data_IF_488323611182
#
_entry.id   IF_488323611182
#
_cell.length_a   1.000
_cell.length_b   1.000
_cell.length_c   1.000
_cell.angle_alpha   90.00
_cell.angle_beta   90.00
_cell.angle_gamma   90.00
#
_symmetry.space_group_name_H-M   'P 1'
#
loop_
_entity.id
_entity.type
_entity.pdbx_description
1 polymer ?
#
# COMPACT_ATOMS: atom_id res chain seq x y z
N UNK A 1 27.28 -14.51 -12.26
CA UNK A 1 26.63 -15.70 -12.63
C UNK A 1 26.12 -15.42 -14.11
N UNK A 2 26.66 -15.56 -15.33
CA UNK A 2 26.56 -15.20 -16.35
C UNK A 2 24.68 -15.70 -16.52
N UNK A 3 23.49 -15.31 -17.43
CA UNK A 3 22.35 -16.10 -17.42
C UNK A 3 22.38 -16.76 -18.52
N UNK A 4 21.87 -18.08 -18.54
CA UNK A 4 21.57 -18.77 -19.48
C UNK A 4 20.19 -18.47 -20.73
N UNK A 5 21.37 -18.25 -21.63
CA UNK A 5 19.66 -18.38 -23.08
C UNK A 5 18.54 -18.88 -22.74
N UNK A 6 18.04 -19.78 -21.70
CA UNK A 6 16.54 -20.24 -21.27
C UNK A 6 16.15 -19.52 -20.32
N UNK A 7 16.82 -18.97 -19.23
CA UNK A 7 16.42 -17.94 -18.54
C UNK A 7 16.09 -16.82 -19.16
N UNK A 8 16.87 -15.91 -20.21
CA UNK A 8 16.64 -14.98 -21.31
C UNK A 8 15.43 -14.93 -21.81
N UNK A 9 15.00 -15.99 -22.62
CA UNK A 9 13.96 -16.29 -23.50
C UNK A 9 12.86 -16.42 -22.34
N UNK A 10 12.77 -16.82 -21.09
CA UNK A 10 11.89 -16.89 -20.23
C UNK A 10 11.37 -15.18 -19.54
N UNK A 11 12.14 -14.95 -19.22
CA UNK A 11 12.05 -13.24 -18.77
C UNK A 11 11.61 -13.03 -19.78
N UNK A 12 11.82 -12.65 -20.89
CA UNK A 12 11.45 -12.14 -22.34
C UNK A 12 9.73 -12.41 -22.26
N UNK A 13 9.63 -13.70 -22.15
CA UNK A 13 8.72 -14.01 -22.20
C UNK A 13 7.71 -14.13 -21.03
N UNK A 14 7.80 -13.98 -19.90
CA UNK A 14 6.99 -12.91 -18.62
C UNK A 14 6.86 -11.62 -18.65
N UNK A 15 8.13 -10.77 -19.51
CA UNK A 15 7.67 -9.13 -19.93
C UNK A 15 6.68 -9.36 -20.92
N UNK A 16 6.97 -9.91 -22.06
CA UNK A 16 5.94 -9.53 -23.35
C UNK A 16 4.26 -10.62 -23.18
N UNK A 17 4.13 -11.22 -22.78
CA UNK A 17 3.25 -12.43 -22.31
C UNK A 17 2.18 -12.51 -21.30
N UNK A 18 2.85 -12.02 -20.01
CA UNK A 18 2.30 -12.50 -18.67
C UNK A 18 2.93 -11.29 -18.08
N UNK A 19 3.03 -9.84 -18.41
CA UNK A 19 3.26 -8.95 -18.07
C UNK A 19 3.65 -8.46 -16.36
N UNK A 20 4.85 -8.89 -16.77
CA UNK A 20 5.49 -9.05 -15.34
C UNK A 20 6.43 -7.24 -15.79
N UNK A 21 6.80 -6.50 -14.92
CA UNK A 21 6.73 -5.45 -14.21
C UNK A 21 7.35 -5.38 -12.66
N UNK A 22 8.36 -4.06 -13.01
CA UNK A 22 8.67 -3.91 -11.95
C UNK A 22 7.58 -2.68 -11.22
N UNK A 23 6.54 -3.05 -10.31
CA UNK A 23 5.41 -1.98 -9.96
C UNK A 23 5.66 -0.43 -9.77
N UNK A 24 7.34 -0.57 -8.78
CA UNK A 24 7.23 0.83 -8.50
C UNK A 24 9.09 0.61 -8.21
N UNK A 25 9.84 2.07 -8.21
CA UNK A 25 11.36 2.36 -7.88
C UNK A 25 10.62 3.33 -7.09
N UNK A 26 10.87 2.93 -5.52
CA UNK A 26 10.76 4.13 -4.65
C UNK A 26 11.74 4.53 -3.89
N UNK A 27 12.14 5.71 -3.80
CA UNK A 27 13.31 6.35 -3.38
C UNK A 27 12.64 7.17 -2.22
N UNK A 28 13.08 6.55 -0.85
CA UNK A 28 13.16 6.70 0.21
C UNK A 28 14.13 7.91 0.77
N UNK A 29 13.75 9.20 1.53
CA UNK A 29 14.84 9.99 2.01
C UNK A 29 14.18 11.01 3.28
N UNK A 30 15.28 11.02 4.28
CA UNK A 30 15.01 11.21 5.47
C UNK A 30 14.96 12.43 5.49
N UNK A 31 14.38 13.51 6.24
CA UNK A 31 14.09 14.68 6.34
C UNK A 31 14.39 15.64 7.62
N UNK A 32 14.92 14.83 8.43
CA UNK A 32 15.25 14.56 9.86
C UNK A 32 16.74 16.19 10.29
N UNK A 33 17.09 16.56 8.96
CA UNK A 33 18.35 17.47 9.03
C UNK A 33 17.62 18.91 8.24
N UNK A 34 16.43 18.45 7.98
CA UNK A 34 15.07 19.26 7.22
C UNK A 34 14.54 20.58 8.58
N UNK A 35 14.24 19.74 9.67
CA UNK A 35 14.04 20.51 10.88
C UNK A 35 14.26 22.17 10.58
N UNK A 36 13.19 22.81 11.30
CA UNK A 36 13.18 23.97 11.44
C UNK A 36 11.80 24.84 12.10
N UNK A 37 12.01 25.87 13.33
CA UNK A 37 11.12 26.70 13.74
C UNK A 37 10.32 27.50 13.20
N UNK A 38 11.22 27.89 11.65
CA UNK A 38 10.65 28.68 10.41
C UNK A 38 10.00 27.83 9.48
N UNK A 39 8.56 27.29 9.63
CA UNK A 39 8.03 26.71 8.61
C UNK A 39 8.18 26.87 6.96
N UNK A 40 8.78 27.93 6.58
CA UNK A 40 8.77 28.39 5.20
C UNK A 40 10.27 28.03 5.01
N UNK A 41 11.30 28.20 5.87
CA UNK A 41 12.63 27.60 6.07
C UNK A 41 12.41 25.93 6.05
N UNK A 42 12.01 25.32 6.81
CA UNK A 42 11.59 23.85 6.55
C UNK A 42 11.13 23.63 5.31
N UNK A 43 10.00 24.59 4.37
CA UNK A 43 9.64 23.55 3.55
C UNK A 43 10.43 24.45 2.37
N UNK A 44 11.59 24.91 2.14
CA UNK A 44 12.57 24.96 1.54
C UNK A 44 13.62 24.28 1.32
N UNK A 45 13.71 23.68 2.53
CA UNK A 45 15.29 22.86 3.00
C UNK A 45 14.46 21.67 2.38
N UNK A 46 13.00 21.07 2.69
CA UNK A 46 12.70 19.79 2.42
C UNK A 46 12.46 19.83 0.95
N UNK A 47 12.35 21.13 0.33
CA UNK A 47 12.00 21.15 -1.44
C UNK A 47 13.69 21.03 -2.05
N UNK A 48 14.58 21.97 -1.00
CA UNK A 48 16.04 20.95 -1.75
C UNK A 48 16.92 19.62 -1.60
N UNK A 49 16.57 19.17 -0.78
CA UNK A 49 17.01 17.73 -0.21
C UNK A 49 16.17 16.80 -0.90
N UNK A 50 14.78 17.12 -1.36
CA UNK A 50 14.43 16.14 -2.41
C UNK A 50 14.70 16.58 -3.79
N UNK A 51 14.53 17.36 -4.06
CA UNK A 51 15.19 17.59 -5.58
C UNK A 51 16.31 17.36 -5.84
N UNK A 52 17.20 18.30 -5.04
CA UNK A 52 19.05 17.58 -5.28
C UNK A 52 19.20 15.71 -4.95
N UNK A 53 18.69 15.40 -4.23
CA UNK A 53 18.84 13.58 -4.22
C UNK A 53 18.65 12.78 -5.21
N UNK A 54 17.05 13.47 -5.82
CA UNK A 54 16.28 12.87 -6.52
C UNK A 54 16.65 13.42 -7.44
N UNK A 55 17.46 14.17 -8.37
CA UNK A 55 17.66 15.02 -9.39
C UNK A 55 17.89 13.72 -10.51
N UNK A 56 18.48 13.40 -10.44
CA UNK A 56 18.74 12.02 -11.54
C UNK A 56 17.82 10.53 -11.16
N UNK A 57 16.60 10.09 -10.35
CA UNK A 57 16.02 9.58 -10.34
C UNK A 57 15.21 8.62 -11.42
N UNK A 58 14.66 9.68 -12.40
CA UNK A 58 13.35 9.64 -13.40
C UNK A 58 14.66 8.88 -14.56
N UNK A 59 15.43 9.35 -14.91
CA UNK A 59 16.55 9.38 -15.99
C UNK A 59 17.65 7.96 -15.47
N UNK A 60 17.53 7.71 -14.22
CA UNK A 60 18.12 6.10 -14.01
C UNK A 60 17.55 5.34 -14.00
N UNK A 61 15.99 5.36 -13.56
CA UNK A 61 14.94 4.60 -14.05
C UNK A 61 14.97 4.23 -15.32
N UNK A 62 14.85 5.42 -16.30
CA UNK A 62 14.05 4.86 -17.75
C UNK A 62 15.26 4.22 -18.25
N UNK A 63 16.25 4.75 -18.36
CA UNK A 63 17.68 3.91 -18.19
C UNK A 63 18.15 2.68 -17.96
N UNK A 64 17.93 2.15 -16.78
CA UNK A 64 17.38 0.91 -16.41
C UNK A 64 16.34 -0.11 -17.46
N UNK A 65 15.68 0.36 -16.96
CA UNK A 65 14.16 0.22 -18.07
C UNK A 65 14.75 -0.40 -19.29
N UNK A 66 15.54 0.42 -20.07
CA UNK A 66 15.62 0.16 -21.82
C UNK A 66 16.79 -0.39 -21.50
N UNK A 67 17.50 -0.61 -20.35
CA UNK A 67 19.08 -1.48 -20.67
C UNK A 67 18.71 -3.21 -20.39
N UNK A 68 17.57 -2.94 -19.25
CA UNK A 68 17.25 -4.71 -18.84
C UNK A 68 15.38 -4.76 -19.85
N UNK A 69 15.19 -4.29 -20.65
CA UNK A 69 13.66 -4.55 -20.78
C UNK A 69 12.51 -4.65 -20.16
N UNK A 70 12.71 -4.91 -18.56
CA UNK A 70 11.57 -4.59 -17.54
C UNK A 70 10.71 -3.68 -17.78
N UNK A 71 9.87 -3.05 -17.67
CA UNK A 71 8.83 -2.45 -17.81
C UNK A 71 8.87 -1.94 -16.14
N UNK A 72 8.81 -0.43 -15.87
CA UNK A 72 8.97 -0.04 -14.55
C UNK A 72 7.96 0.96 -14.40
N UNK A 73 6.55 0.73 -13.15
CA UNK A 73 5.20 1.43 -14.20
C UNK A 73 5.39 2.65 -13.08
N UNK A 74 6.10 2.57 -11.86
CA UNK A 74 6.01 3.74 -11.22
C UNK A 74 7.03 4.20 -10.59
N UNK A 75 7.64 5.44 -10.41
CA UNK A 75 8.87 6.38 -9.96
C UNK A 75 8.26 7.30 -8.61
N UNK A 76 8.71 6.56 -7.25
CA UNK A 76 7.90 6.85 -6.41
C UNK A 76 9.27 7.91 -5.43
N UNK A 77 8.57 8.68 -4.45
CA UNK A 77 9.72 9.32 -3.52
C UNK A 77 9.02 9.33 -2.24
N UNK A 78 9.86 8.38 -0.98
CA UNK A 78 8.87 8.39 0.66
C UNK A 78 9.69 9.35 1.66
N UNK A 79 9.13 9.85 2.07
CA UNK A 79 9.94 10.88 2.97
C UNK A 79 9.47 10.59 4.39
N UNK A 80 10.92 10.72 5.26
CA UNK A 80 10.27 11.00 6.80
C UNK A 80 8.64 11.08 7.41
N UNK A 81 7.95 10.82 8.08
CA UNK A 81 6.86 11.34 8.44
C UNK A 81 6.79 12.46 8.73
N UNK A 82 5.74 13.71 8.20
CA UNK A 82 5.95 14.84 8.64
C UNK A 82 5.61 15.25 9.80
N UNK A 83 5.22 14.49 10.78
CA UNK A 83 4.48 14.59 12.06
C UNK A 83 5.90 14.94 12.69
N UNK A 84 6.85 14.01 12.58
CA UNK A 84 8.24 13.58 12.99
C UNK A 84 8.84 15.22 13.05
N UNK A 85 8.77 15.93 12.21
CA UNK A 85 9.58 17.33 12.07
C UNK A 85 8.67 18.64 12.41
N UNK A 86 7.90 18.13 13.50
CA UNK A 86 6.92 19.29 14.15
C UNK A 86 7.91 19.91 15.13
N UNK A 87 7.93 21.31 15.26
CA UNK A 87 8.51 22.36 15.73
C UNK A 87 7.57 23.26 16.68
N UNK A 88 6.19 22.83 17.16
CA UNK A 88 5.38 23.37 17.84
C UNK A 88 4.02 23.76 16.26
N UNK A 89 4.37 23.26 15.27
CA UNK A 89 3.39 23.79 13.43
C UNK A 89 2.30 23.98 13.59
N UNK A 90 1.49 24.89 13.36
CA UNK A 90 -0.28 24.77 13.36
C UNK A 90 -0.55 23.67 12.18
N UNK A 91 -1.24 23.62 11.61
CA UNK A 91 -2.38 23.10 10.53
C UNK A 91 -1.67 23.96 9.27
N UNK A 92 -1.86 25.19 9.28
CA UNK A 92 -1.51 25.91 8.39
C UNK A 92 0.11 26.02 7.69
N UNK A 93 0.91 25.47 8.87
CA UNK A 93 2.59 25.48 8.37
C UNK A 93 2.13 24.15 8.14
N UNK A 94 2.02 23.27 8.28
CA UNK A 94 1.85 21.96 7.88
C UNK A 94 1.19 21.99 6.04
N UNK A 95 0.40 22.75 6.14
CA UNK A 95 0.06 23.05 4.45
C UNK A 95 1.36 23.40 3.82
N UNK A 96 1.99 24.58 4.05
CA UNK A 96 2.64 24.95 3.49
C UNK A 96 4.19 23.99 3.57
N UNK A 97 4.38 23.14 4.17
CA UNK A 97 5.18 22.01 4.00
C UNK A 97 4.83 20.73 2.99
N UNK A 98 3.35 20.64 3.25
CA UNK A 98 2.63 19.87 2.31
C UNK A 98 2.80 20.39 0.34
N UNK A 99 3.35 21.88 0.43
CA UNK A 99 3.23 22.31 -0.81
C UNK A 99 4.62 22.36 -1.49
N UNK A 100 5.48 22.23 -0.30
CA UNK A 100 6.71 22.35 -0.72
C UNK A 100 7.17 20.50 -1.28
N UNK A 101 6.37 19.68 -0.22
CA UNK A 101 6.53 18.04 -1.42
C UNK A 101 6.16 18.33 -2.30
N UNK A 102 4.62 18.62 -2.93
CA UNK A 102 3.82 18.60 -4.36
C UNK A 102 5.00 19.18 -5.20
N UNK A 103 5.66 20.26 -4.87
CA UNK A 103 6.41 21.09 -5.76
C UNK A 103 7.46 20.56 -6.36
N UNK A 104 8.12 19.75 -5.15
CA UNK A 104 9.01 18.36 -5.50
C UNK A 104 8.93 17.36 -6.13
N UNK A 105 7.94 17.25 -5.97
CA UNK A 105 7.49 16.47 -6.74
C UNK A 105 6.82 16.15 -8.24
N UNK A 106 6.64 17.38 -8.25
CA UNK A 106 6.14 17.80 -9.75
C UNK A 106 7.96 18.30 -10.53
N UNK A 107 8.44 18.84 -9.26
CA UNK A 107 10.27 18.88 -10.53
C UNK A 107 10.67 18.13 -10.39
N UNK A 108 10.39 16.92 -10.08
CA UNK A 108 10.70 15.54 -10.34
C UNK A 108 10.46 14.66 -11.39
N UNK A 109 9.33 15.34 -11.59
CA UNK A 109 8.65 14.06 -12.70
C UNK A 109 7.82 12.88 -11.86
N UNK A 110 8.14 12.89 -10.45
CA UNK A 110 7.84 11.45 -10.00
C UNK A 110 5.91 11.38 -9.85
N UNK A 111 5.37 10.01 -9.99
CA UNK A 111 3.49 9.78 -10.05
C UNK A 111 3.40 10.07 -8.41
N UNK A 112 4.52 9.91 -7.63
CA UNK A 112 3.24 10.09 -6.25
C UNK A 112 4.51 10.52 -4.95
N UNK A 113 4.37 11.14 -4.12
CA UNK A 113 5.10 10.90 -2.91
C UNK A 113 4.21 11.13 -1.34
N UNK A 114 4.73 10.05 -0.71
CA UNK A 114 4.27 9.52 0.64
C UNK A 114 5.32 9.67 1.52
N UNK A 115 4.18 9.85 2.66
CA UNK A 115 5.24 10.80 4.12
C UNK A 115 4.17 11.59 4.71
N UNK A 116 3.23 12.17 3.96
CA UNK A 116 2.46 12.95 5.03
C UNK A 116 1.77 12.58 5.88
N UNK A 117 2.72 11.78 7.19
CA UNK A 117 2.01 10.75 7.76
C UNK A 117 2.24 11.01 9.31
N UNK A 118 1.79 10.37 10.39
CA UNK A 118 1.69 10.50 11.28
C UNK A 118 1.40 9.34 12.11
N UNK A 119 2.21 8.78 13.30
CA UNK A 119 2.62 7.36 14.04
C UNK A 119 1.40 7.42 15.29
N UNK A 120 0.69 7.15 15.51
CA UNK A 120 -0.32 7.31 16.94
C UNK A 120 -0.94 6.57 17.85
N UNK A 121 -0.47 5.72 17.26
CA UNK A 121 -0.38 3.74 18.07
C UNK A 121 -0.13 4.31 19.90
N UNK A 122 0.23 5.27 20.58
CA UNK A 122 0.60 5.18 21.31
C UNK A 122 -0.04 6.81 22.26
N UNK A 123 -1.18 7.09 21.61
CA UNK A 123 -1.57 8.40 21.68
C UNK A 123 -1.12 9.66 20.65
N UNK A 124 -1.49 10.91 21.00
CA UNK A 124 -1.03 12.13 20.14
C UNK A 124 0.22 13.39 20.47
N UNK A 125 1.12 13.51 19.90
CA UNK A 125 1.56 15.06 20.01
C UNK A 125 0.66 16.41 19.82
N UNK A 126 0.72 17.84 19.98
CA UNK A 126 0.01 18.55 19.50
C UNK A 126 0.22 18.39 17.81
N UNK A 127 1.43 18.31 17.49
CA UNK A 127 1.62 18.16 16.22
C UNK A 127 1.18 17.12 15.58
N UNK A 128 0.86 16.20 15.69
CA UNK A 128 0.34 14.75 15.37
C UNK A 128 -1.30 15.35 15.08
N UNK A 129 -2.14 15.94 15.74
CA UNK A 129 -3.53 16.60 15.63
C UNK A 129 -3.52 17.53 15.22
N UNK A 130 -2.55 18.49 15.07
CA UNK A 130 -2.53 19.36 13.69
C UNK A 130 -2.69 19.01 12.25
N UNK A 131 -1.22 17.83 12.18
CA UNK A 131 -0.99 17.13 10.59
C UNK A 131 -2.23 16.38 10.18
N UNK A 132 -2.76 15.40 11.48
CA UNK A 132 -3.95 14.92 11.52
C UNK A 132 -5.52 15.77 10.69
N UNK A 133 -5.49 17.07 11.51
CA UNK A 133 -6.56 17.58 10.63
C UNK A 133 -6.60 18.52 9.35
N UNK A 134 -5.24 19.27 9.01
CA UNK A 134 -4.72 19.29 7.65
C UNK A 134 -4.83 18.12 6.58
N UNK A 135 -5.16 17.13 7.03
CA UNK A 135 -5.15 15.96 6.14
C UNK A 135 -6.02 16.37 4.62
N UNK A 136 -6.97 15.96 5.13
CA UNK A 136 -8.61 16.45 4.23
C UNK A 136 -7.78 17.66 3.14
N UNK A 137 -7.67 18.71 3.57
CA UNK A 137 -7.49 19.73 2.74
C UNK A 137 -5.67 19.71 1.85
N UNK A 138 -4.91 18.94 2.23
CA UNK A 138 -3.41 18.75 1.66
C UNK A 138 -3.99 17.73 0.76
N UNK A 139 -4.63 16.53 0.77
CA UNK A 139 -5.21 15.21 0.08
C UNK A 139 -6.33 16.17 -1.22
N UNK A 140 -6.84 17.05 -0.83
CA UNK A 140 -7.65 17.93 -1.92
C UNK A 140 -7.22 18.57 -2.55
N UNK A 141 -6.31 19.20 -2.29
CA UNK A 141 -5.81 20.64 -3.01
C UNK A 141 -4.93 20.33 -3.89
N UNK A 142 -3.94 18.91 -3.19
CA UNK A 142 -2.54 18.55 -3.90
C UNK A 142 -2.85 17.42 -5.14
N UNK A 143 -2.10 16.86 -5.64
CA UNK A 143 -2.22 16.29 -6.86
C UNK A 143 -1.66 14.68 -5.95
N UNK A 144 -0.22 14.98 -5.89
CA UNK A 144 0.53 13.41 -5.81
C UNK A 144 1.14 13.30 -4.46
N UNK A 145 0.60 13.87 -3.56
CA UNK A 145 0.65 13.58 -1.93
C UNK A 145 -0.50 12.48 -1.60
N UNK A 146 0.29 11.85 -1.31
CA UNK A 146 -0.36 10.25 -0.03
C UNK A 146 0.15 10.77 1.17
N UNK A 147 -0.89 10.13 2.15
CA UNK A 147 -1.12 10.49 3.67
C UNK A 147 -1.30 8.98 4.31
N UNK A 148 -1.12 8.93 5.56
CA UNK A 148 -0.35 7.52 6.45
C UNK A 148 -0.97 7.57 7.50
N UNK A 149 -2.02 6.95 8.30
CA UNK A 149 -2.14 7.28 9.45
C UNK A 149 -1.76 5.89 10.04
N UNK A 150 -0.67 5.35 10.97
CA UNK A 150 -0.32 4.33 11.97
C UNK A 150 -1.26 4.36 13.12
N UNK A 151 -2.10 4.23 13.17
CA UNK A 151 -3.32 3.79 14.60
C UNK A 151 -3.03 2.47 15.47
N UNK A 152 -2.49 1.44 15.09
CA UNK A 152 -2.30 0.57 15.68
C UNK A 152 -0.62 -0.16 15.50
N UNK A 153 -0.18 -0.65 17.50
CA UNK A 153 0.63 -2.00 16.46
C UNK A 153 0.74 -3.15 17.78
N UNK A 154 0.98 -4.04 17.35
CA UNK A 154 1.07 -5.34 18.17
C UNK A 154 1.65 -4.93 19.74
N UNK A 155 2.67 -4.15 19.82
CA UNK A 155 3.46 -3.57 21.37
C UNK A 155 2.62 -2.29 21.76
N UNK A 156 1.55 -1.53 21.11
CA UNK A 156 1.17 -0.70 21.69
C UNK A 156 -0.17 -1.02 22.13
N UNK A 157 -1.03 -1.89 20.91
CA UNK A 157 -2.43 -2.18 21.00
C UNK A 157 -2.87 -1.55 20.17
N UNK A 158 -4.45 -0.84 20.61
CA UNK A 158 -4.83 -0.13 19.15
C UNK A 158 -5.42 1.46 19.64
N UNK A 159 -4.99 2.25 18.97
CA UNK A 159 -5.60 4.01 19.45
C UNK A 159 -7.13 3.74 18.86
N UNK A 160 -7.71 3.92 19.73
CA UNK A 160 -9.68 4.37 19.31
C UNK A 160 -9.82 5.66 19.18
N UNK A 161 -9.25 6.30 19.47
CA UNK A 161 -9.16 7.77 19.51
C UNK A 161 -8.54 8.42 18.33
N UNK A 162 -7.12 7.69 17.48
CA UNK A 162 -6.77 7.98 16.62
C UNK A 162 -7.84 7.40 15.55
N UNK A 163 -8.21 6.21 15.58
CA UNK A 163 -9.20 5.56 14.40
C UNK A 163 -10.33 7.01 14.48
N UNK A 164 -10.60 7.09 15.34
CA UNK A 164 -11.92 8.11 15.32
C UNK A 164 -11.31 9.40 14.41
N UNK A 165 -10.36 9.99 14.79
CA UNK A 165 -9.78 11.05 14.42
C UNK A 165 -9.35 11.08 12.94
N UNK A 166 -9.14 9.87 12.25
CA UNK A 166 -8.77 9.06 11.37
C UNK A 166 -10.06 8.64 9.87
N UNK A 167 -10.91 8.40 11.07
CA UNK A 167 -12.30 8.61 10.36
C UNK A 167 -13.44 9.78 10.01
N UNK A 168 -13.07 10.70 10.83
CA UNK A 168 -13.35 11.80 10.53
C UNK A 168 -12.96 12.65 9.73
N UNK A 169 -11.32 12.46 9.59
CA UNK A 169 -10.82 12.91 7.99
C UNK A 169 -11.02 11.93 7.01
N UNK A 170 -11.19 10.98 6.82
CA UNK A 170 -11.95 10.13 5.65
C UNK A 170 -13.08 10.75 5.08
N UNK A 171 -13.75 10.85 6.24
CA UNK A 171 -15.47 12.13 5.93
C UNK A 171 -14.88 13.17 4.80
N UNK A 172 -14.12 14.19 5.92
CA UNK A 172 -13.79 15.41 5.33
C UNK A 172 -13.42 15.16 3.71
N UNK A 173 -12.24 14.29 4.08
CA UNK A 173 -11.60 14.43 2.51
C UNK A 173 -12.55 13.78 1.64
N UNK A 174 -13.37 12.72 1.68
CA UNK A 174 -14.46 12.61 0.73
C UNK A 174 -15.45 13.76 0.52
N UNK A 175 -15.50 14.31 1.12
CA UNK A 175 -16.96 15.42 1.09
C UNK A 175 -15.81 16.46 0.25
N UNK A 176 -14.75 17.08 0.53
CA UNK A 176 -13.73 17.99 -0.15
C UNK A 176 -13.62 17.45 -1.59
N UNK A 177 -13.83 16.02 -1.78
CA UNK A 177 -13.75 15.84 -3.50
C UNK A 177 -15.03 14.96 -4.07
N UNK A 178 -16.06 15.49 -3.44
CA UNK A 178 -17.14 15.05 -3.83
C UNK A 178 -17.70 14.74 -5.21
N UNK A 179 -17.58 16.24 -6.18
CA UNK A 179 -17.52 15.83 -7.81
C UNK A 179 -16.50 15.10 -8.10
N UNK A 180 -15.26 14.02 -7.31
CA UNK A 180 -14.79 13.89 -7.99
C UNK A 180 -14.64 12.31 -7.57
N UNK A 181 -15.84 12.05 -6.11
CA UNK A 181 -15.84 10.42 -6.11
C UNK A 181 -15.24 10.53 -5.02
N UNK A 182 -14.90 11.39 -4.34
CA UNK A 182 -14.24 10.99 -2.92
C UNK A 182 -12.55 10.77 -2.87
N UNK A 183 -12.41 11.29 -4.68
CA UNK A 183 -10.88 11.00 -4.41
C UNK A 183 -9.44 10.96 -3.82
N UNK A 184 -9.90 11.79 -2.98
CA UNK A 184 -8.76 12.26 -1.64
C UNK A 184 -8.59 11.10 -0.95
N UNK A 185 -9.64 10.45 -0.41
CA UNK A 185 -9.12 9.10 -0.31
C UNK A 185 -8.60 8.38 -0.07
N UNK A 186 -8.67 8.04 -1.65
CA UNK A 186 -7.60 7.29 -2.52
C UNK A 186 -6.27 7.27 -2.20
N UNK A 187 -5.58 8.69 -1.52
CA UNK A 187 -4.22 8.78 -0.92
C UNK A 187 -4.40 8.62 -0.03
N UNK A 188 -5.40 8.43 0.73
CA UNK A 188 -5.25 8.13 2.16
C UNK A 188 -5.13 6.52 2.83
N UNK A 189 -4.36 5.97 3.75
CA UNK A 189 -4.46 5.09 4.29
C UNK A 189 -3.83 4.90 5.88
N UNK A 190 -5.36 4.55 6.53
CA UNK A 190 -4.97 3.97 7.85
C UNK A 190 -4.19 2.84 8.38
N UNK A 191 -3.18 2.47 9.12
CA UNK A 191 -2.02 0.70 9.38
C UNK A 191 -2.19 0.67 10.87
N UNK A 192 -2.20 -0.83 10.75
CA UNK A 192 -1.51 -1.03 12.42
C UNK A 192 0.10 -1.81 11.75
N UNK A 193 0.78 -1.52 12.52
CA UNK A 193 2.07 -2.28 12.14
C UNK A 193 2.99 -1.58 11.13
N UNK A 194 2.74 -0.26 10.78
CA UNK A 194 3.15 0.03 9.46
C UNK A 194 4.60 0.03 9.43
N UNK A 195 4.60 -0.82 8.44
CA UNK A 195 6.73 -0.62 7.88
C UNK A 195 7.29 0.40 7.50
N UNK A 196 8.81 0.32 8.22
CA UNK A 196 9.61 1.60 7.95
C UNK A 196 9.87 1.72 6.75
N UNK A 197 9.28 1.15 5.42
CA UNK A 197 10.89 0.62 3.96
C UNK A 197 9.47 0.36 3.13
N UNK A 198 8.36 0.72 3.65
CA UNK A 198 7.43 0.37 2.44
C UNK A 198 7.40 1.16 0.93
N UNK A 199 7.31 0.39 -0.24
CA UNK A 199 7.32 1.28 -1.31
C UNK A 199 5.78 1.90 -2.05
N UNK A 200 4.95 0.99 -1.77
CA UNK A 200 3.06 1.21 -2.04
C UNK A 200 2.78 2.41 -1.29
N UNK A 201 2.24 3.32 -2.28
CA UNK A 201 1.26 4.12 -1.86
C UNK A 201 -0.43 3.67 -1.77
N UNK A 202 -0.85 4.38 -0.89
CA UNK A 202 -0.73 5.44 -0.34
C UNK A 202 -0.07 5.50 0.80
N UNK A 203 0.19 4.40 1.64
CA UNK A 203 1.33 4.41 2.60
C UNK A 203 2.61 4.18 2.50
N UNK A 204 3.01 4.71 1.73
CA UNK A 204 4.93 4.97 2.20
C UNK A 204 5.19 6.35 2.57
N UNK A 205 6.33 5.66 3.86
CA UNK A 205 6.81 6.60 4.34
C UNK A 205 8.36 6.09 4.27
N UNK A 206 9.41 7.13 5.02
CA UNK A 206 10.52 6.62 5.14
C UNK A 206 10.75 6.83 6.46
N UNK A 207 10.78 5.46 7.07
CA UNK A 207 11.41 5.53 8.47
C UNK A 207 12.38 5.98 9.50
N UNK A 208 12.12 6.10 10.42
CA UNK A 208 13.38 6.67 11.55
C UNK A 208 14.55 5.59 11.61
N UNK A 209 14.21 4.60 11.68
CA UNK A 209 15.91 3.58 11.51
C UNK A 209 16.46 3.61 10.02
N UNK A 210 16.21 3.74 9.02
CA UNK A 210 16.35 4.23 7.40
C UNK A 210 17.94 4.83 7.10
N UNK A 211 18.30 4.53 6.35
CA UNK A 211 19.93 5.30 6.07
C UNK A 211 19.18 6.68 5.36
N UNK A 212 20.30 7.80 5.23
CA UNK A 212 19.79 9.43 4.80
C UNK A 212 18.55 8.94 3.62
N UNK A 213 19.41 7.84 2.37
CA UNK A 213 18.09 7.90 1.64
C UNK A 213 18.30 6.36 1.06
N UNK A 214 17.68 5.72 0.23
CA UNK A 214 17.37 4.20 0.31
C UNK A 214 16.67 4.23 -1.37
N UNK A 215 17.05 2.96 -2.58
CA UNK A 215 15.89 2.52 -3.15
C UNK A 215 15.79 1.17 -2.49
N UNK A 216 13.88 1.35 -2.35
CA UNK A 216 13.07 0.29 -2.06
C UNK A 216 12.36 0.01 -4.08
N UNK A 217 11.92 -1.21 -3.97
CA UNK A 217 11.29 -1.74 -5.16
C UNK A 217 10.54 -2.48 -4.74
N UNK A 218 9.14 -2.31 -5.51
CA UNK A 218 7.72 -3.58 -5.28
C UNK A 218 8.12 -4.17 -6.78
N UNK A 219 7.97 -5.04 -7.15
CA UNK A 219 7.93 -6.01 -7.83
C UNK A 219 6.09 -6.36 -8.18
N UNK A 220 5.62 -6.60 -9.50
CA UNK A 220 4.64 -7.28 -9.74
C UNK A 220 4.99 -8.46 -10.86
N UNK A 221 4.03 -9.69 -11.05
CA UNK A 221 3.81 -10.43 -11.38
C UNK A 221 2.31 -11.46 -11.03
N UNK A 222 1.23 -10.66 -10.94
CA UNK A 222 0.08 -12.24 -10.61
C UNK A 222 -0.19 -12.77 -12.32
N UNK A 223 0.11 -11.94 -13.08
CA UNK A 223 0.31 -12.74 -14.48
C UNK A 223 1.02 -13.64 -14.77
N UNK A 224 2.24 -13.48 -14.36
CA UNK A 224 3.16 -14.70 -13.90
C UNK A 224 3.10 -15.81 -13.78
N UNK A 225 2.45 -15.48 -12.00
CA UNK A 225 1.92 -16.81 -11.34
C UNK A 225 0.71 -17.10 -12.02
N UNK A 226 -0.10 -16.49 -12.34
CA UNK A 226 -1.62 -17.02 -12.64
C UNK A 226 -1.16 -18.33 -13.77
N UNK A 227 0.09 -17.85 -14.97
CA UNK A 227 0.45 -18.68 -15.72
C UNK A 227 1.04 -19.73 -15.43
N UNK A 228 1.69 -19.91 -14.74
CA UNK A 228 2.58 -20.98 -13.96
C UNK A 228 1.68 -22.19 -12.86
N UNK A 229 0.63 -21.57 -12.63
CA UNK A 229 -0.71 -22.80 -12.14
C UNK A 229 -0.96 -23.02 -13.16
N UNK A 230 -1.73 -22.38 -14.57
CA UNK A 230 -2.44 -22.80 -15.64
C UNK A 230 -1.61 -24.15 -16.74
N UNK A 231 -0.36 -23.82 -16.52
CA UNK A 231 0.26 -25.56 -16.28
C UNK A 231 0.54 -26.35 -15.96
N UNK A 232 0.30 -26.55 -14.60
CA UNK A 232 -0.05 -27.45 -13.50
C UNK A 232 -1.02 -28.30 -13.25
N UNK A 233 -2.25 -28.04 -14.07
CA UNK A 233 -3.53 -28.54 -13.52
C UNK A 233 -3.54 -29.90 -12.25
N UNK A 234 -2.61 -30.67 -12.93
CA UNK A 234 -2.91 -31.87 -12.17
C UNK A 234 -1.79 -31.91 -10.65
N UNK A 235 -1.18 -30.66 -10.59
CA UNK A 235 -0.28 -31.04 -9.10
C UNK A 235 -1.34 -30.85 -8.13
N UNK A 236 -0.92 -31.50 -6.87
CA UNK A 236 -1.47 -31.30 -5.27
C UNK A 236 -1.48 -29.90 -5.07
N UNK A 237 -1.71 -29.55 -4.10
CA UNK A 237 -1.48 -28.60 -3.28
C UNK A 237 0.01 -28.00 -3.02
N UNK A 238 1.05 -29.01 -2.27
CA UNK A 238 2.26 -28.90 -2.00
C UNK A 238 3.52 -29.13 -3.79
N UNK A 239 2.91 -29.71 -4.15
CA UNK A 239 3.55 -29.62 -5.81
C UNK A 239 3.24 -28.17 -6.38
N UNK A 240 2.38 -27.43 -5.83
CA UNK A 240 1.39 -26.12 -6.37
C UNK A 240 1.89 -25.30 -5.84
N UNK A 241 2.71 -25.07 -4.48
CA UNK A 241 2.85 -24.19 -3.95
C UNK A 241 4.47 -24.26 -4.36
N UNK A 242 5.26 -25.28 -4.71
CA UNK A 242 6.78 -25.93 -4.82
C UNK A 242 6.88 -24.86 -6.30
N UNK A 243 6.04 -24.60 -6.91
CA UNK A 243 5.87 -23.89 -8.37
C UNK A 243 5.89 -22.36 -8.50
N UNK A 244 4.57 -22.12 -7.70
CA UNK A 244 4.52 -20.53 -6.94
C UNK A 244 5.99 -20.23 -6.91
N UNK A 245 6.68 -21.06 -5.72
CA UNK A 245 7.84 -20.55 -4.86
C UNK A 245 9.21 -20.23 -6.12
N UNK A 246 9.09 -21.25 -7.28
CA UNK A 246 9.96 -20.85 -8.18
C UNK A 246 10.03 -19.72 -8.66
N UNK A 247 8.35 -20.20 -8.99
CA UNK A 247 8.64 -18.45 -10.31
C UNK A 247 8.72 -17.39 -9.49
N UNK A 248 7.97 -16.70 -7.77
CA UNK A 248 8.35 -15.82 -7.17
C UNK A 248 10.08 -15.61 -7.33
N UNK A 249 10.39 -16.72 -6.92
CA UNK A 249 11.99 -16.52 -6.59
C UNK A 249 12.69 -15.87 -8.12
N UNK A 250 12.42 -16.62 -9.22
CA UNK A 250 12.79 -15.82 -10.37
C UNK A 250 12.56 -14.02 -10.47
N UNK A 251 11.40 -13.88 -10.65
CA UNK A 251 11.02 -12.00 -10.38
C UNK A 251 11.29 -11.88 -9.85
N UNK A 252 11.77 -12.02 -8.17
CA UNK A 252 12.37 -11.46 -7.23
C UNK A 252 13.54 -10.95 -7.56
N UNK A 253 14.11 -11.98 -7.79
CA UNK A 253 15.91 -12.07 -8.49
C UNK A 253 15.76 -10.42 -9.50
N UNK A 254 15.11 -10.43 -10.35
CA UNK A 254 15.40 -9.90 -11.67
C UNK A 254 14.75 -8.40 -10.86
N UNK A 255 13.93 -8.14 -9.76
CA UNK A 255 13.93 -6.97 -9.39
C UNK A 255 14.67 -6.41 -8.69
N UNK A 256 15.43 -7.36 -7.56
CA UNK A 256 16.73 -7.38 -6.95
C UNK A 256 17.53 -6.29 -7.83
N UNK A 257 18.13 -7.19 -8.65
CA UNK A 257 18.67 -6.76 -9.86
C UNK A 257 18.81 -4.98 -10.16
N UNK A 258 17.29 -4.98 -10.47
CA UNK A 258 17.26 -3.67 -11.66
C UNK A 258 17.12 -2.59 -9.71
N UNK A 259 16.97 -3.18 -8.43
CA UNK A 259 17.18 -2.20 -7.26
C UNK A 259 18.67 -1.73 -7.10
N UNK A 260 19.34 -2.48 -7.25
CA UNK A 260 21.01 -2.21 -6.57
C UNK A 260 21.63 -1.64 -7.91
N UNK A 261 20.84 -1.77 -9.23
CA UNK A 261 21.49 -1.12 -10.05
C UNK A 261 21.25 0.46 -10.32
N UNK A 262 19.86 0.75 -9.41
CA UNK A 262 19.60 2.31 -9.70
C UNK A 262 20.00 2.62 -8.59
N UNK A 263 20.06 2.06 -7.24
CA UNK A 263 20.66 1.95 -5.95
C UNK A 263 22.41 2.33 -6.22
N UNK A 264 23.03 1.74 -7.04
CA UNK A 264 24.53 2.12 -7.52
C UNK A 264 24.37 3.30 -8.71
N UNK A 265 23.89 3.33 -9.14
CA UNK A 265 24.12 4.74 -10.14
C UNK A 265 23.93 5.81 -9.51
N UNK A 266 22.74 5.80 -8.89
CA UNK A 266 22.10 7.33 -7.76
C UNK A 266 23.25 7.70 -6.98
N UNK A 267 24.27 6.42 -5.96
CA UNK A 267 24.77 6.64 -4.83
C UNK A 267 24.43 6.70 -3.79
N UNK A 268 22.96 5.72 -3.22
CA UNK A 268 22.20 5.82 -2.10
C UNK A 268 22.10 3.81 -2.31
N UNK A 269 21.55 4.20 -0.67
CA UNK A 269 21.66 2.48 -0.12
C UNK A 269 20.65 1.99 -1.18
N UNK A 270 20.76 0.49 -0.94
CA UNK A 270 19.54 -0.47 -1.16
C UNK A 270 18.48 -0.68 -0.44
N UNK A 271 17.56 -0.24 -0.37
CA UNK A 271 17.08 -0.84 1.34
C UNK A 271 16.16 -2.40 0.69
N UNK A 272 14.86 -2.19 0.45
CA UNK A 272 14.43 -3.45 0.15
C UNK A 272 14.00 -3.91 -0.87
N UNK A 273 13.40 -5.28 -1.43
CA UNK A 273 12.60 -5.81 -2.36
C UNK A 273 11.44 -6.65 -1.73
N UNK A 274 9.84 -5.48 -1.91
CA UNK A 274 8.58 -5.93 -1.80
C UNK A 274 8.41 -7.18 -2.57
N UNK A 275 8.09 -8.15 -2.04
CA UNK A 275 7.23 -9.22 -3.08
C UNK A 275 6.14 -9.06 -3.17
N UNK A 276 5.12 -7.67 -3.16
CA UNK A 276 3.79 -7.62 -3.61
C UNK A 276 3.17 -8.57 -4.54
N UNK A 277 2.14 -9.29 -4.76
CA UNK A 277 1.82 -9.18 -5.88
C UNK A 277 0.76 -8.00 -6.39
N UNK A 278 1.02 -7.05 -6.81
CA UNK A 278 0.02 -6.18 -6.96
C UNK A 278 -0.50 -5.89 -8.12
N UNK A 279 -2.18 -6.72 -8.47
CA UNK A 279 -2.52 -6.52 -9.95
C UNK A 279 -2.90 -5.38 -10.46
N UNK A 280 -3.46 -5.13 -11.42
CA UNK A 280 -3.94 -4.01 -12.32
C UNK A 280 -5.02 -4.19 -12.85
N UNK A 281 -6.03 -2.85 -13.46
CA UNK A 281 -6.90 -3.21 -13.88
C UNK A 281 -6.92 -3.92 -15.34
N UNK A 282 -5.50 -4.32 -15.82
CA UNK A 282 -5.46 -5.06 -17.20
C UNK A 282 -5.86 -6.32 -17.25
N UNK A 283 -6.54 -7.05 -18.46
CA UNK A 283 -6.87 -8.49 -18.33
C UNK A 283 -5.80 -9.39 -17.87
N UNK A 284 -6.39 -10.52 -17.32
CA UNK A 284 -4.91 -11.25 -16.47
C UNK A 284 -4.09 -10.93 -15.77
N UNK A 285 -4.11 -9.72 -15.33
CA UNK A 285 -2.97 -9.67 -14.35
C UNK A 285 -4.19 -9.21 -13.12
N UNK A 286 -4.16 -10.10 -12.23
CA UNK A 286 -5.27 -10.64 -11.24
C UNK A 286 -5.09 -11.44 -10.46
N UNK A 287 -4.84 -11.19 -8.86
CA UNK A 287 -5.08 -11.96 -7.23
C UNK A 287 -6.10 -13.39 -7.62
N UNK A 288 -7.19 -12.05 -7.88
CA UNK A 288 -8.83 -13.24 -8.06
C UNK A 288 -8.49 -14.36 -8.81
N UNK A 289 -8.21 -13.86 -10.31
CA UNK A 289 -7.82 -14.90 -11.58
C UNK A 289 -6.84 -15.69 -11.00
N UNK A 290 -5.80 -15.93 -10.04
CA UNK A 290 -4.87 -16.44 -9.48
C UNK A 290 -5.41 -17.69 -8.88
N UNK A 291 -6.81 -17.22 -8.32
CA UNK A 291 -7.66 -18.31 -6.52
C UNK A 291 -8.21 -18.58 -7.81
N UNK A 292 -8.87 -18.37 -9.12
CA UNK A 292 -9.54 -19.27 -9.65
C UNK A 292 -8.67 -19.97 -10.22
N UNK A 293 -7.55 -19.81 -10.81
CA UNK A 293 -6.97 -20.63 -11.88
C UNK A 293 -6.36 -21.47 -10.62
N UNK A 294 -6.23 -21.80 -9.36
CA UNK A 294 -6.10 -22.72 -8.05
C UNK A 294 -6.71 -23.50 -7.85
N UNK A 295 -8.23 -23.89 -8.80
CA UNK A 295 -9.14 -24.49 -8.87
C UNK A 295 -10.74 -23.66 -8.36
N UNK A 296 -10.99 -22.66 -8.06
CA UNK A 296 -12.23 -22.04 -7.57
C UNK A 296 -12.72 -21.40 -8.30
N UNK A 297 -13.97 -22.09 -8.26
CA UNK A 297 -14.83 -21.46 -9.05
C UNK A 297 -15.35 -19.58 -9.54
N UNK A 298 -15.14 -19.03 -8.45
CA UNK A 298 -14.62 -17.74 -8.21
C UNK A 298 -14.43 -17.29 -6.92
N UNK A 299 -13.67 -15.90 -7.33
CA UNK A 299 -12.67 -14.78 -6.11
C UNK A 299 -13.96 -14.88 -5.23
N UNK A 300 -13.85 -15.25 -3.77
CA UNK A 300 -15.17 -15.30 -2.90
C UNK A 300 -15.66 -16.78 -2.16
N UNK A 301 -15.73 -17.38 -3.25
CA UNK A 301 -16.26 -18.40 -2.95
C UNK A 301 -15.39 -18.87 -1.37
N UNK A 302 -16.09 -20.50 -0.78
CA UNK A 302 -15.17 -21.31 0.41
C UNK A 302 -14.29 -22.04 -0.16
N UNK A 303 -13.15 -21.63 0.26
CA UNK A 303 -11.49 -22.28 -0.16
C UNK A 303 -11.04 -21.03 -0.12
N UNK A 304 -11.25 -19.97 -0.99
CA UNK A 304 -10.35 -18.63 -1.07
C UNK A 304 -9.32 -18.21 0.07
N UNK A 305 -10.07 -18.54 1.30
CA UNK A 305 -9.36 -17.91 2.19
C UNK A 305 -7.71 -18.65 2.31
N UNK A 306 -7.98 -19.98 1.92
CA UNK A 306 -7.03 -21.14 2.75
C UNK A 306 -6.17 -21.26 1.18
N UNK A 307 -6.56 -20.68 0.06
CA UNK A 307 -6.23 -20.64 -1.41
C UNK A 307 -5.28 -19.19 -1.12
N UNK A 308 -5.69 -18.35 -0.63
CA UNK A 308 -4.66 -16.88 -0.42
C UNK A 308 -3.37 -16.91 0.40
N UNK A 309 -4.09 -18.04 1.48
CA UNK A 309 -2.95 -18.37 2.70
C UNK A 309 -1.60 -18.92 2.04
N UNK A 310 -1.95 -20.18 1.24
CA UNK A 310 -0.91 -20.90 0.28
C UNK A 310 -0.26 -20.05 -0.51
N UNK A 311 -1.15 -18.97 -1.31
CA UNK A 311 -0.35 -18.06 -2.25
C UNK A 311 0.41 -17.47 -1.66
N UNK A 312 -0.17 -16.67 -0.06
CA UNK A 312 0.91 -15.78 0.09
C UNK A 312 2.25 -16.39 0.71
N UNK A 313 1.76 -17.49 1.69
CA UNK A 313 3.11 -18.40 2.21
C UNK A 313 4.12 -18.85 0.98
N UNK A 314 3.48 -19.17 0.17
CA UNK A 314 4.29 -19.15 -1.16
C UNK A 314 5.35 -18.36 -1.89
N UNK A 315 4.85 -16.71 -2.24
CA UNK A 315 5.30 -15.94 -2.28
C UNK A 315 6.33 -15.25 -1.28
N UNK A 316 6.00 -15.31 -0.28
CA UNK A 316 6.85 -14.86 1.07
C UNK A 316 8.63 -15.93 1.02
N UNK A 317 7.92 -17.19 1.03
CA UNK A 317 9.56 -18.32 1.06
C UNK A 317 10.02 -18.00 -0.66
N UNK A 318 9.14 -18.22 -1.42
CA UNK A 318 9.82 -17.91 -3.13
C UNK A 318 10.83 -16.58 -2.76
N UNK A 319 10.35 -15.73 -2.11
CA UNK A 319 11.05 -14.37 -2.19
C UNK A 319 11.86 -14.18 -1.02
N UNK A 320 11.90 -14.61 -0.47
CA UNK A 320 12.72 -14.97 1.16
C UNK A 320 14.09 -15.50 0.58
N UNK A 321 14.06 -16.57 -0.19
CA UNK A 321 14.99 -17.65 -0.58
C UNK A 321 15.79 -16.46 -2.22
N UNK A 322 15.36 -15.55 -2.65
CA UNK A 322 15.69 -14.40 -3.61
C UNK A 322 16.48 -13.56 -2.91
N UNK A 323 16.07 -12.82 -2.26
CA UNK A 323 16.77 -11.68 -1.46
C UNK A 323 16.81 -11.08 0.02
N UNK A 324 18.17 -11.20 0.19
CA UNK A 324 18.36 -11.09 1.75
C UNK A 324 17.99 -10.09 2.19
N UNK A 325 17.39 -8.98 1.71
CA UNK A 325 16.65 -8.08 1.59
C UNK A 325 15.24 -7.67 1.13
N UNK A 326 14.51 -8.61 1.88
CA UNK A 326 12.76 -8.29 1.73
C UNK A 326 12.69 -7.63 2.87
N UNK A 327 11.51 -7.10 2.32
CA UNK A 327 11.08 -5.89 2.94
C UNK A 327 9.56 -5.45 2.58
N UNK A 328 9.14 -4.10 3.37
CA UNK A 328 7.69 -3.67 2.89
C UNK A 328 6.51 -4.25 3.26
N UNK A 329 5.51 -4.80 2.69
CA UNK A 329 4.10 -5.22 2.67
C UNK A 329 4.93 -6.52 2.89
N UNK A 330 5.15 -7.28 1.63
CA UNK A 330 5.27 -8.53 1.38
C UNK A 330 4.23 -10.01 1.17
N UNK A 331 3.34 -9.57 -0.03
CA UNK A 331 2.41 -10.38 0.34
C UNK A 331 1.17 -10.16 -0.46
N UNK A 332 0.52 -10.67 -1.06
CA UNK A 332 -0.41 -10.22 -2.54
C UNK A 332 -1.54 -9.12 -1.96
N UNK A 333 -1.75 -8.71 -2.55
CA UNK A 333 -2.78 -7.18 -2.67
C UNK A 333 -4.06 -7.82 -3.19
N UNK A 334 -5.44 -7.22 -2.27
CA UNK A 334 -6.22 -7.14 -2.34
C UNK A 334 -7.09 -6.19 -2.91
N UNK A 335 -6.80 -5.41 -3.72
CA UNK A 335 -7.26 -3.88 -3.85
C UNK A 335 -8.23 -3.81 -5.17
N UNK A 336 -9.85 -4.15 -4.59
CA UNK A 336 -11.14 -3.77 -5.08
C UNK A 336 -11.34 -3.56 -6.39
N UNK A 337 -10.69 -2.28 -6.29
CA UNK A 337 -10.50 -1.48 -7.73
C UNK A 337 -10.26 -1.48 -8.71
N UNK A 338 -8.52 -2.09 -8.02
CA UNK A 338 -7.61 -2.01 -9.27
C UNK A 338 -7.14 -3.88 -9.76
N UNK A 339 -8.20 -4.50 -9.45
CA UNK A 339 -7.83 -6.03 -9.58
C UNK A 339 -9.32 -6.31 -10.40
N UNK A 340 -9.42 -6.22 -12.05
CA UNK A 340 -10.45 -6.84 -12.82
C UNK A 340 -11.24 -7.68 -12.14
N UNK A 341 -10.45 -8.87 -11.77
CA UNK A 341 -11.20 -10.26 -11.29
C UNK A 341 -12.17 -10.12 -9.70
N UNK A 342 -11.42 -9.27 -8.76
CA UNK A 342 -12.36 -9.15 -7.60
C UNK A 342 -13.45 -8.05 -8.02
N UNK A 343 -13.53 -6.89 -8.83
CA UNK A 343 -14.66 -6.10 -8.98
C UNK A 343 -15.54 -7.33 -9.48
N UNK A 344 -15.28 -8.09 -10.23
CA UNK A 344 -16.30 -9.30 -11.39
C UNK A 344 -16.88 -10.19 -10.25
N UNK A 345 -15.77 -10.23 -9.11
CA UNK A 345 -16.45 -11.26 -7.93
C UNK A 345 -17.26 -10.47 -6.91
N UNK A 346 -17.23 -8.98 -6.77
CA UNK A 346 -17.94 -8.19 -5.97
C UNK A 346 -19.24 -7.98 -6.98
N UNK A 347 -19.10 -7.74 -8.08
CA UNK A 347 -20.66 -7.62 -8.99
C UNK A 347 -21.71 -8.95 -9.11
N UNK A 348 -20.63 -9.88 -9.24
CA UNK A 348 -21.13 -11.49 -9.08
C UNK A 348 -21.93 -11.67 -7.39
N UNK A 349 -21.41 -10.88 -6.52
CA UNK A 349 -21.96 -11.34 -5.33
C UNK A 349 -21.53 -12.53 -4.63
N UNK A 350 -20.25 -12.97 -5.01
CA UNK A 350 -19.04 -14.29 -4.35
C UNK A 350 -18.31 -13.42 -3.72
N UNK A 351 -18.00 -12.14 -3.68
CA UNK A 351 -17.13 -11.31 -3.05
C UNK A 351 -17.46 -10.23 -1.85
N UNK A 352 -17.64 -9.98 -0.68
CA UNK A 352 -18.63 -9.22 0.50
C UNK A 352 -17.10 -8.47 0.87
N UNK A 353 -17.54 -7.95 1.96
CA UNK A 353 -16.95 -6.72 2.73
C UNK A 353 -16.10 -8.04 3.69
N UNK A 354 -17.09 -8.97 4.24
CA UNK A 354 -16.67 -9.24 5.33
C UNK A 354 -15.84 -10.81 4.69
N UNK A 355 -15.98 -11.04 3.40
CA UNK A 355 -15.54 -11.87 2.93
C UNK A 355 -13.60 -11.26 2.68
N UNK A 356 -13.59 -10.18 2.66
CA UNK A 356 -12.65 -9.47 2.09
C UNK A 356 -11.72 -9.21 3.38
N UNK A 357 -12.58 -9.15 4.57
CA UNK A 357 -11.95 -8.96 5.96
C UNK A 357 -10.98 -10.47 6.13
N UNK A 358 -12.01 -11.19 6.11
CA UNK A 358 -11.49 -12.90 6.56
C UNK A 358 -10.57 -13.26 5.68
N UNK A 359 -10.07 -12.48 4.61
CA UNK A 359 -8.79 -13.14 3.50
C UNK A 359 -8.03 -11.60 4.28
N UNK A 360 -8.23 -10.72 4.62
CA UNK A 360 -7.11 -9.78 5.46
C UNK A 360 -6.48 -10.46 6.41
N UNK A 361 -7.05 -11.52 7.16
CA UNK A 361 -6.24 -11.69 7.81
C UNK A 361 -5.12 -13.01 7.70
N UNK A 362 -5.17 -13.63 6.34
CA UNK A 362 -4.14 -14.17 5.84
C UNK A 362 -3.09 -13.70 4.52
N UNK A 363 -3.59 -12.33 4.89
CA UNK A 363 -3.06 -11.66 3.49
C UNK A 363 -2.00 -10.50 3.52
N UNK A 364 -1.65 -9.58 3.26
CA UNK A 364 -0.13 -8.43 3.96
C UNK A 364 -0.68 -7.17 3.99
N UNK A 365 -1.52 -6.75 3.21
CA UNK A 365 -2.26 -5.11 3.01
C UNK A 365 -3.33 -5.13 3.73
N UNK A 366 -4.33 -5.40 3.93
CA UNK A 366 -5.38 -5.61 4.62
C UNK A 366 -6.55 -4.78 3.64
N UNK A 367 -7.73 -4.07 4.33
CA UNK A 367 -8.83 -3.72 2.90
C UNK A 367 -8.23 -2.43 2.39
N UNK A 368 -7.92 -2.99 0.97
CA UNK A 368 -7.53 -1.70 -0.20
C UNK A 368 -8.61 -1.25 -1.51
N UNK A 369 -8.32 0.49 -1.32
CA UNK A 369 -9.19 0.21 -2.58
C UNK A 369 -11.00 -0.24 -2.55
N UNK A 370 -11.59 -0.25 -1.42
CA UNK A 370 -13.00 -0.28 -1.09
C UNK A 370 -13.68 1.07 -1.48
N UNK A 371 -14.78 0.95 -2.29
CA UNK A 371 -15.49 1.79 -2.25
C UNK A 371 -17.05 1.81 -1.19
N UNK A 372 -17.42 2.48 -0.55
CA UNK A 372 -18.44 1.99 0.08
C UNK A 372 -19.94 3.43 0.18
N UNK A 373 -21.18 3.03 0.41
CA UNK A 373 -22.29 4.01 0.56
C UNK A 373 -21.84 5.38 0.90
N UNK A 374 -21.97 6.69 0.62
CA UNK A 374 -21.07 8.15 1.16
C UNK A 374 -22.27 8.68 2.10
N UNK A 375 -23.11 7.82 2.46
CA UNK A 375 -24.42 7.84 3.87
C UNK A 375 -23.89 6.96 4.98
N UNK A 376 -23.10 6.02 4.67
CA UNK A 376 -22.70 5.09 5.82
C UNK A 376 -22.12 5.65 6.99
N UNK A 377 -22.35 5.47 8.07
CA UNK A 377 -22.25 6.57 9.55
C UNK A 377 -21.00 6.29 9.87
N UNK A 378 -20.26 6.75 10.46
CA UNK A 378 -19.15 7.34 10.52
C UNK A 378 -18.28 6.34 11.22
N UNK A 379 -19.26 5.75 12.64
CA UNK A 379 -18.70 5.20 13.99
C UNK A 379 -18.93 3.77 12.85
N UNK A 380 -19.39 3.43 11.80
CA UNK A 380 -19.20 2.06 11.30
C UNK A 380 -17.85 2.06 10.16
N UNK A 381 -17.44 2.80 9.74
CA UNK A 381 -15.66 3.06 9.10
C UNK A 381 -15.00 2.98 10.67
N UNK A 382 -15.08 3.49 12.07
CA UNK A 382 -14.25 3.27 12.69
C UNK A 382 -14.29 2.01 13.41
N UNK A 383 -15.39 1.55 13.23
CA UNK A 383 -15.29 0.15 13.72
C UNK A 383 -14.95 -1.06 12.23
N UNK A 384 -15.02 -1.05 11.22
CA UNK A 384 -14.57 -1.40 10.01
C UNK A 384 -12.85 -1.20 10.64
N UNK A 385 -12.38 -0.27 10.46
CA UNK A 385 -10.73 -0.02 10.89
C UNK A 385 -10.70 -0.41 11.95
N UNK A 386 -10.76 -0.42 13.13
CA UNK A 386 -11.00 -1.32 14.68
C UNK A 386 -10.87 -2.86 14.23
N UNK A 387 -11.60 -3.70 13.71
CA UNK A 387 -11.47 -4.76 13.18
C UNK A 387 -10.31 -5.21 12.59
N UNK A 388 -9.96 -4.10 11.59
CA UNK A 388 -8.98 -4.32 10.96
C UNK A 388 -7.96 -4.00 11.45
N UNK A 389 -7.17 -3.37 12.03
CA UNK A 389 -6.46 -2.98 13.45
C UNK A 389 -5.75 -4.25 14.08
N UNK A 390 -7.29 -4.65 14.12
CA UNK A 390 -7.36 -5.98 15.68
C UNK A 390 -6.38 -7.10 14.80
N UNK A 391 -7.54 -7.46 13.97
CA UNK A 391 -6.87 -8.64 12.83
C UNK A 391 -5.27 -8.31 12.02
N UNK A 392 -4.82 -7.67 12.13
CA UNK A 392 -3.08 -6.86 12.15
C UNK A 392 -2.22 -6.81 13.71
N UNK A 393 -2.60 -6.15 14.58
CA UNK A 393 -2.09 -6.18 16.28
C UNK A 393 -1.99 -7.84 16.66
N UNK A 394 -3.27 -8.80 16.81
CA UNK A 394 -3.12 -9.89 17.02
C UNK A 394 -2.22 -10.96 16.39
N UNK A 395 -2.28 -10.94 15.44
CA UNK A 395 -1.25 -11.94 13.98
C UNK A 395 -0.09 -11.22 14.32
N UNK A 396 0.60 -9.72 14.69
CA UNK A 396 1.62 -9.38 13.94
C UNK A 396 1.88 -9.24 13.36
N UNK A 397 1.41 -8.65 12.24
CA UNK A 397 1.39 -8.45 10.44
C UNK A 397 1.02 -6.72 10.30
N UNK A 398 0.84 -6.16 9.34
CA UNK A 398 0.75 -5.14 9.08
C UNK A 398 -0.63 -5.37 8.49
N UNK A 399 -1.55 -4.30 8.81
CA UNK A 399 -3.08 -4.32 7.92
C UNK A 399 -3.23 -2.98 7.81
N UNK A 400 -3.99 -2.76 6.64
CA UNK A 400 -4.08 -1.12 6.23
C UNK A 400 -5.96 -1.01 5.99
N UNK A 401 -6.66 -0.24 6.34
CA UNK A 401 -7.73 0.34 5.65
C UNK A 401 -7.22 1.44 5.00
N UNK A 402 -8.22 1.26 3.32
CA UNK A 402 -8.25 2.51 2.80
C UNK A 402 -9.94 2.46 2.06
N UNK A 403 -10.85 2.96 1.97
CA UNK A 403 -12.03 2.91 2.37
C UNK A 403 -12.71 4.55 2.27
N UNK A 404 -13.37 4.09 0.81
CA UNK A 404 -13.84 5.32 -0.25
C UNK A 404 -15.14 5.65 0.08
N UNK A 405 -15.64 6.63 1.15
CA UNK A 405 -17.08 6.68 1.40
C UNK A 405 -17.37 7.57 -0.24
N UNK A 406 -18.22 7.42 -0.82
CA UNK A 406 -18.62 8.14 -2.10
C UNK A 406 -19.78 9.52 -1.62
N UNK A 407 -19.89 10.12 -2.06
CA UNK A 407 -21.06 11.25 -1.72
C UNK A 407 -22.11 10.62 -3.01
N UNK A 408 -23.11 10.34 -2.46
CA UNK A 408 -24.43 10.42 -3.37
C UNK A 408 -24.50 8.67 -4.00
N UNK A 409 -23.20 8.46 -3.83
CA UNK A 409 -23.53 6.81 -4.78
C UNK A 409 -24.20 5.81 -3.45
N UNK A 410 -24.74 4.65 -4.02
CA UNK A 410 -25.33 3.52 -3.70
C UNK A 410 -24.79 2.23 -3.65
N UNK A 411 -25.07 1.48 -2.85
CA UNK A 411 -24.69 0.12 -3.18
C UNK A 411 -24.98 -0.20 -5.28
N UNK A 412 -24.22 -0.85 -5.24
CA UNK A 412 -24.08 -1.49 -6.75
C UNK A 412 -23.81 -0.21 -8.00
N UNK A 413 -23.67 1.07 -7.41
CA UNK A 413 -23.23 1.94 -8.78
C UNK A 413 -21.44 2.07 -8.60
N UNK A 414 -21.52 2.41 -9.77
CA UNK A 414 -20.01 2.29 -10.39
C UNK A 414 -19.28 3.69 -10.03
N UNK A 415 -18.02 3.29 -9.38
CA UNK A 415 -17.49 4.44 -9.45
C UNK A 415 -15.51 3.95 -10.06
N UNK A 416 -15.64 5.55 -11.24
CA UNK A 416 -13.99 5.65 -11.42
C UNK A 416 -13.02 6.61 -10.88
N UNK A 417 -11.98 6.38 -10.54
CA UNK A 417 -11.06 6.89 -9.95
C UNK A 417 -9.42 7.58 -10.71
N UNK A 418 -10.32 6.93 -11.69
CA UNK A 418 -9.15 7.27 -13.03
C UNK A 418 -7.72 7.12 -12.90
N UNK A 419 -6.71 6.44 -14.17
CA UNK A 419 -5.63 5.96 -14.32
C UNK A 419 -5.14 4.96 -13.61
N UNK A 420 -4.09 4.59 -12.62
CA UNK A 420 -3.44 3.80 -12.10
C UNK A 420 -4.95 3.02 -10.96
N UNK A 421 -5.57 4.34 -10.62
CA UNK A 421 -6.62 3.79 -8.94
C UNK A 421 -7.56 3.03 -9.59
N UNK A 422 -8.06 2.65 -10.96
CA UNK A 422 -9.27 1.87 -11.57
C UNK A 422 -10.66 2.45 -11.46
N UNK A 423 -11.27 1.35 -11.28
CA UNK A 423 -13.14 1.39 -11.09
C UNK A 423 -13.75 0.52 -9.99
N UNK A 424 -14.16 0.57 -9.32
CA UNK A 424 -14.57 -0.20 -8.05
C UNK A 424 -16.86 -0.17 -7.88
N UNK A 425 -17.01 -1.25 -8.09
CA UNK A 425 -18.45 -1.00 -7.33
C UNK A 425 -18.64 -0.81 -5.91
N UNK A 426 -19.85 -0.24 -5.53
CA UNK A 426 -19.96 0.44 -4.41
C UNK A 426 -20.64 -0.90 -3.61
N UNK A 427 -19.61 -0.94 -2.66
CA UNK A 427 -19.95 -2.22 -1.44
C UNK A 427 -20.88 -2.19 -0.14
N UNK A 428 -21.78 -3.31 -0.41
CA UNK A 428 -22.90 -3.21 1.01
C UNK A 428 -21.95 -3.47 2.07
N UNK A 429 -22.38 -2.28 2.94
CA UNK A 429 -21.94 -2.50 4.80
C UNK A 429 -22.87 -2.96 5.66
N UNK A 430 -22.25 -3.45 6.42
CA UNK A 430 -22.93 -3.67 7.73
C UNK A 430 -23.90 -2.32 8.53
N UNK A 431 -24.99 -2.56 8.42
CA UNK A 431 -25.63 -1.11 9.15
C UNK A 431 -26.36 -1.10 10.80
N UNK A 432 -25.71 -2.44 10.85
CA UNK A 432 -26.34 -2.48 12.79
C UNK A 432 -24.97 -2.08 13.86
N UNK A 433 -25.39 -0.34 13.94
CA UNK A 433 -24.30 0.13 14.44
C UNK A 433 -23.61 -0.28 16.15
N UNK A 434 -22.42 -0.30 15.83
CA UNK A 434 -21.53 0.01 16.72
C UNK A 434 -20.99 1.07 17.72
N UNK A 435 -22.04 2.13 17.44
CA UNK A 435 -21.73 3.26 18.11
C UNK A 435 -21.33 3.53 19.49
N UNK A 436 -21.61 2.76 20.18
CA UNK A 436 -21.28 2.34 21.56
C UNK A 436 -20.13 2.11 22.07
N UNK A 437 -19.65 1.27 21.25
CA UNK A 437 -17.80 0.71 21.51
C UNK A 437 -17.29 1.61 20.87
N UNK A 438 -17.30 2.28 19.72
CA UNK A 438 -16.46 3.07 18.88
C UNK A 438 -16.92 4.66 20.13
N UNK A 439 -17.73 4.96 20.86
CA UNK A 439 -17.52 6.14 21.61
C UNK A 439 -17.41 5.77 23.23
N UNK A 440 -16.46 4.61 23.07
CA UNK A 440 -15.88 4.73 24.21
C UNK A 440 -14.17 4.97 24.17
N UNK A 441 -13.49 4.93 23.30
CA UNK A 441 -12.74 5.82 22.43
C UNK A 441 -11.45 4.79 23.07
N UNK A 442 -10.24 5.98 23.92
CA UNK A 442 -8.63 5.56 24.26
C UNK A 442 -7.70 4.24 24.21
N UNK A 443 -7.63 3.40 24.35
CA UNK A 443 -6.93 2.09 24.13
C UNK A 443 -6.75 1.22 24.12
N UNK A 444 -7.12 0.19 23.66
CA UNK A 444 -7.07 -1.25 23.84
C UNK A 444 -5.84 -1.76 23.32
N UNK A 445 -5.68 -2.43 24.79
CA UNK A 445 -4.16 -2.78 25.50
C UNK A 445 -3.75 -4.02 24.16
N UNK A 446 -2.36 -3.91 24.17
CA UNK A 446 -1.59 -5.08 23.47
C UNK A 446 -2.05 -6.34 24.18
N UNK A 447 -1.97 -7.51 22.72
CA UNK A 447 -2.56 -8.24 22.80
C UNK A 447 -1.24 -9.18 23.95
N UNK A 448 -1.72 -10.87 24.16
CA UNK A 448 -0.68 -11.45 25.10
C UNK A 448 -0.77 -12.57 24.24
N UNK A 449 0.07 -12.72 23.73
CA UNK A 449 0.91 -14.27 22.90
C UNK A 449 0.51 -15.31 23.19
N UNK A 450 0.36 -15.73 24.52
CA UNK A 450 0.37 -17.00 24.95
C UNK A 450 0.77 -16.65 26.60
N UNK A 451 -0.85 -16.78 27.10
CA UNK A 451 -0.92 -17.09 28.68
C UNK A 451 -0.05 -18.33 29.25
N UNK A 452 1.22 -18.24 30.17
CA UNK A 452 2.03 -19.15 30.42
C UNK A 452 1.63 -19.96 31.40
N UNK A 453 0.81 -19.88 32.19
CA UNK A 453 0.01 -19.81 33.59
C UNK A 453 -0.17 -21.87 33.16
#
# INVERSE_FOLDING_TARGET
MAYSSEEIMETINMVENLHFDIRTVTLGISLFDCGDPNPSAAAQKIYDKITKTGAQLISTVRMMEKTYGIPIVNTRVAVTPISLLDHGYSSEDFLVIAYALEKAANTLGIDFLGGFSALTQKGFTKGDLNLIAIIPQVLSTTEKICGSLNVASTKAGINMDAINHATEVIFKAAGLTAERNGIACAKLVVFANAPEDNPFMAGAFHGIGEADAAINIGISGPGVVRATIERCPDHDLGALAEEIKKTVFKITRAGELIGRKVSKKLGVAFGIVDLSLAPTPTPGDSVANILEAMGLACCGAHGTTAALALLNDAVKKGGAMASSSVGGLSGSFIPVSEDAGMIAAVQCGALSLSKLEAMTAVCSVGLDMIAIPGDTPQEIIAALIADEMAIGVVNNKTTAVRIIPVPGKKVGDKVSFGGLLGEAPVMAVNNYSPKKFVERGGRIPAPLRALTN
#
